data_IF_963254328130
#
_entry.id   IF_963254328130
#
_cell.length_a   1.000
_cell.length_b   1.000
_cell.length_c   1.000
_cell.angle_alpha   90.00
_cell.angle_beta   90.00
_cell.angle_gamma   90.00
#
_symmetry.space_group_name_H-M   'P 1'
#
loop_
_entity.id
_entity.type
_entity.pdbx_description
1 polymer ?
#
# COMPACT_ATOMS: atom_id res chain seq x y z
N UNK A 1 -11.32 29.64 18.67
CA UNK A 1 -12.40 29.39 17.76
C UNK A 1 -11.83 29.08 16.48
N UNK A 2 -11.63 30.13 15.61
CA UNK A 2 -11.26 30.05 14.36
C UNK A 2 -10.02 29.05 13.75
N UNK A 3 -9.06 29.22 14.40
CA UNK A 3 -8.05 28.32 14.22
C UNK A 3 -8.68 26.77 14.60
N UNK A 4 -9.59 26.34 15.65
CA UNK A 4 -9.80 24.98 15.50
C UNK A 4 -10.58 24.72 14.32
N UNK A 5 -11.73 25.56 13.87
CA UNK A 5 -12.21 25.19 12.79
C UNK A 5 -11.05 25.07 11.60
N UNK A 6 -10.32 26.00 11.58
CA UNK A 6 -9.29 25.59 9.88
C UNK A 6 -9.08 24.47 10.30
N UNK A 7 -8.43 23.71 11.55
CA UNK A 7 -7.42 22.63 11.94
C UNK A 7 -8.35 21.19 11.25
N UNK A 8 -9.77 21.56 12.29
CA UNK A 8 -10.84 20.05 11.73
C UNK A 8 -10.68 20.39 10.06
N UNK A 9 -11.18 21.45 9.32
CA UNK A 9 -11.41 20.75 7.86
C UNK A 9 -9.85 20.57 7.49
N UNK A 10 -8.91 21.09 8.03
CA UNK A 10 -7.37 19.98 7.30
C UNK A 10 -7.50 18.69 7.88
N UNK A 11 -8.05 18.03 8.89
CA UNK A 11 -7.92 16.62 9.12
C UNK A 11 -8.73 15.75 8.39
N UNK A 12 -10.11 16.68 7.99
CA UNK A 12 -11.00 16.11 7.54
C UNK A 12 -10.48 15.77 5.56
N UNK A 13 -9.69 16.94 5.07
CA UNK A 13 -9.40 16.71 4.03
C UNK A 13 -8.30 15.92 3.86
N UNK A 14 -7.02 15.74 5.05
CA UNK A 14 -6.24 14.51 5.01
C UNK A 14 -6.80 13.24 4.99
N UNK A 15 -7.77 12.66 5.52
CA UNK A 15 -8.62 11.99 6.01
C UNK A 15 -9.30 11.31 4.45
N UNK A 16 -9.97 12.01 3.76
CA UNK A 16 -10.36 12.34 2.49
C UNK A 16 -9.16 11.90 1.44
N UNK A 17 -8.16 12.17 1.61
CA UNK A 17 -6.61 11.85 0.65
C UNK A 17 -6.49 10.63 1.13
N UNK A 18 -6.66 10.60 2.15
CA UNK A 18 -6.31 8.51 2.89
C UNK A 18 -7.26 7.89 1.75
N UNK A 19 -8.58 7.92 2.24
CA UNK A 19 -9.36 7.14 1.80
C UNK A 19 -9.58 7.30 -0.12
N UNK A 20 -9.08 8.61 -0.66
CA UNK A 20 -9.15 8.55 -2.11
C UNK A 20 -7.81 7.43 -2.32
N UNK A 21 -6.97 7.20 -1.67
CA UNK A 21 -5.93 6.56 -1.83
C UNK A 21 -5.86 4.88 -1.68
N UNK A 22 -7.27 4.55 -0.69
CA UNK A 22 -7.35 3.31 -0.62
C UNK A 22 -8.24 2.81 -1.59
N UNK A 23 -9.17 4.12 -2.06
CA UNK A 23 -9.75 3.48 -3.06
C UNK A 23 -9.40 3.21 -4.32
N UNK A 24 -8.56 4.14 -4.71
CA UNK A 24 -7.26 3.71 -5.72
C UNK A 24 -6.74 2.76 -5.48
N UNK A 25 -5.98 2.33 -4.71
CA UNK A 25 -5.43 1.36 -4.66
C UNK A 25 -6.29 -0.26 -4.77
N UNK A 26 -7.44 -0.04 -4.31
CA UNK A 26 -8.43 -1.13 -4.61
C UNK A 26 -9.08 -1.06 -5.98
N UNK A 27 -8.82 -0.57 -6.77
CA UNK A 27 -9.18 -0.51 -7.98
C UNK A 27 -8.12 -1.23 -8.64
N UNK A 28 -7.16 -0.86 -8.64
CA UNK A 28 -5.97 -1.67 -8.79
C UNK A 28 -5.56 -3.02 -8.51
N UNK A 29 -6.01 -3.51 -7.60
CA UNK A 29 -6.36 -4.56 -6.24
C UNK A 29 -7.23 -5.43 -7.68
N UNK A 30 -8.45 -5.14 -7.69
CA UNK A 30 -9.37 -5.94 -8.20
C UNK A 30 -9.10 -6.11 -9.59
N UNK A 31 -8.50 -4.98 -10.81
CA UNK A 31 -8.23 -5.43 -11.93
C UNK A 31 -7.08 -6.01 -12.41
N UNK A 32 -5.71 -6.13 -11.46
CA UNK A 32 -4.73 -6.99 -11.66
C UNK A 32 -5.13 -8.33 -10.90
N UNK A 33 -5.85 -8.28 -10.23
CA UNK A 33 -6.79 -10.09 -9.70
C UNK A 33 -7.46 -10.53 -10.74
N UNK A 34 -8.45 -9.87 -11.42
CA UNK A 34 -8.88 -10.21 -12.61
C UNK A 34 -8.04 -10.80 -13.67
N UNK A 35 -6.95 -9.90 -14.08
CA UNK A 35 -6.13 -10.36 -15.37
C UNK A 35 -5.15 -11.19 -14.73
N UNK A 36 -4.59 -11.13 -13.39
CA UNK A 36 -4.25 -12.56 -13.40
C UNK A 36 -4.77 -13.79 -13.43
N UNK A 37 -6.08 -13.66 -12.93
CA UNK A 37 -7.04 -15.13 -13.03
C UNK A 37 -7.28 -15.25 -14.24
N UNK A 38 -7.63 -14.45 -15.35
CA UNK A 38 -7.21 -14.57 -16.44
C UNK A 38 -6.53 -15.64 -17.12
N UNK A 39 -4.90 -14.89 -17.14
CA UNK A 39 -3.63 -15.18 -17.11
C UNK A 39 -3.60 -16.88 -16.88
N UNK A 40 -3.31 -17.17 -15.32
CA UNK A 40 -3.18 -18.42 -14.50
C UNK A 40 -4.62 -19.45 -15.43
N UNK A 41 -6.08 -19.01 -15.83
CA UNK A 41 -7.11 -20.43 -16.24
C UNK A 41 -6.64 -20.30 -17.51
N UNK A 42 -5.52 -19.68 -18.17
CA UNK A 42 -5.37 -19.81 -19.58
C UNK A 42 -4.23 -20.56 -20.15
N UNK A 43 -4.50 -21.31 -21.33
CA UNK A 43 -3.45 -22.01 -21.66
C UNK A 43 -1.97 -21.19 -21.38
N UNK A 44 -1.53 -20.01 -21.89
CA UNK A 44 -0.14 -19.70 -21.29
C UNK A 44 -0.26 -19.64 -20.31
N UNK A 45 -0.74 -19.66 -19.33
CA UNK A 45 -0.50 -19.54 -17.65
C UNK A 45 0.04 -21.16 -17.45
N UNK A 46 -0.56 -22.20 -18.08
CA UNK A 46 0.03 -23.32 -17.79
C UNK A 46 1.34 -23.70 -18.00
N UNK A 47 1.30 -23.28 -19.88
CA UNK A 47 2.64 -23.18 -19.82
C UNK A 47 3.81 -22.36 -19.35
N UNK A 48 3.54 -20.97 -18.96
CA UNK A 48 4.55 -20.53 -18.07
C UNK A 48 4.99 -21.18 -16.45
N UNK A 49 3.83 -21.57 -16.10
CA UNK A 49 4.30 -23.00 -15.19
C UNK A 49 5.02 -24.03 -15.55
N UNK A 50 4.97 -24.65 -16.37
CA UNK A 50 5.79 -25.49 -17.05
C UNK A 50 7.17 -25.31 -17.49
N UNK A 51 7.37 -24.12 -17.69
CA UNK A 51 8.76 -23.86 -18.11
C UNK A 51 9.77 -23.46 -16.58
N UNK A 52 8.71 -23.44 -15.09
CA UNK A 52 9.21 -23.93 -13.63
C UNK A 52 9.72 -25.20 -13.48
N UNK A 53 9.15 -26.16 -14.48
CA UNK A 53 9.84 -27.74 -14.61
C UNK A 53 10.72 -27.53 -14.85
N UNK A 54 12.47 -27.13 -14.42
CA UNK A 54 13.67 -27.27 -15.03
C UNK A 54 14.19 -28.67 -15.18
N UNK A 55 14.24 -28.43 -16.56
CA UNK A 55 15.19 -29.85 -17.21
C UNK A 55 16.13 -29.39 -17.99
N UNK A 56 17.04 -30.21 -17.15
CA UNK A 56 18.85 -29.82 -17.42
C UNK A 56 19.34 -29.65 -19.23
N UNK A 57 19.25 -28.69 -20.28
CA UNK A 57 19.60 -29.02 -20.91
C UNK A 57 20.94 -29.56 -21.13
N UNK A 58 21.01 -31.14 -22.11
CA UNK A 58 21.97 -31.57 -22.03
C UNK A 58 23.11 -30.85 -23.41
N UNK A 59 22.64 -30.07 -24.21
CA UNK A 59 23.23 -29.13 -25.00
C UNK A 59 23.05 -27.33 -25.33
N UNK A 60 23.84 -26.76 -25.22
CA UNK A 60 23.59 -25.69 -26.23
C UNK A 60 23.37 -25.58 -27.41
N UNK A 61 22.36 -25.18 -27.65
CA UNK A 61 21.40 -24.94 -28.35
C UNK A 61 20.51 -23.37 -28.90
N UNK A 62 20.12 -22.84 -29.97
CA UNK A 62 19.27 -21.85 -29.89
C UNK A 62 17.94 -21.77 -29.23
N UNK A 63 17.44 -23.15 -29.29
CA UNK A 63 16.62 -23.79 -28.55
C UNK A 63 16.84 -23.62 -27.01
N UNK A 64 17.66 -23.90 -26.30
CA UNK A 64 18.08 -24.17 -25.01
C UNK A 64 18.13 -22.59 -24.47
N UNK A 65 18.51 -21.33 -25.45
CA UNK A 65 18.77 -19.81 -25.27
C UNK A 65 17.29 -19.63 -25.39
N UNK A 66 16.50 -19.90 -26.05
CA UNK A 66 15.19 -19.23 -26.11
C UNK A 66 14.35 -19.60 -24.79
N UNK A 67 14.50 -20.99 -24.38
CA UNK A 67 13.89 -21.42 -23.25
C UNK A 67 14.20 -21.45 -21.85
N UNK A 68 15.62 -20.64 -21.96
CA UNK A 68 16.17 -19.79 -20.52
C UNK A 68 15.70 -18.38 -20.36
N UNK A 69 15.03 -17.57 -21.86
CA UNK A 69 15.00 -16.46 -21.88
C UNK A 69 13.41 -16.51 -20.73
N UNK A 70 12.90 -17.51 -21.60
CA UNK A 70 11.28 -17.78 -21.24
C UNK A 70 11.35 -18.20 -20.12
N UNK A 71 11.84 -18.86 -19.44
CA UNK A 71 12.27 -19.39 -17.90
C UNK A 71 12.42 -17.71 -17.01
N UNK A 72 13.59 -17.18 -17.34
CA UNK A 72 13.63 -15.95 -17.06
C UNK A 72 12.51 -14.79 -16.93
N UNK A 73 11.98 -15.21 -17.86
CA UNK A 73 10.75 -13.51 -18.18
C UNK A 73 9.52 -14.48 -17.31
N UNK A 74 9.40 -15.57 -17.20
CA UNK A 74 8.43 -16.28 -16.67
C UNK A 74 8.91 -16.18 -14.81
N UNK A 75 9.83 -16.15 -14.16
CA UNK A 75 10.55 -15.73 -13.11
C UNK A 75 10.27 -14.56 -12.67
N UNK A 76 10.40 -13.57 -13.87
CA UNK A 76 9.94 -12.42 -13.46
C UNK A 76 9.06 -12.09 -13.21
N UNK A 77 8.00 -12.01 -13.87
CA UNK A 77 6.46 -11.76 -14.07
C UNK A 77 6.13 -11.88 -12.64
N UNK A 78 6.51 -13.34 -11.91
CA UNK A 78 5.86 -13.71 -10.67
C UNK A 78 6.67 -13.21 -9.68
N UNK A 79 8.03 -12.75 -9.81
CA UNK A 79 8.83 -11.89 -8.89
C UNK A 79 7.35 -10.67 -8.88
N UNK A 80 7.84 -10.24 -9.96
CA UNK A 80 7.02 -8.36 -10.43
C UNK A 80 5.79 -8.82 -9.64
N UNK A 81 5.03 -9.41 -9.64
CA UNK A 81 3.12 -9.49 -9.57
C UNK A 81 3.02 -9.49 -7.90
N UNK A 82 4.33 -10.42 -7.41
CA UNK A 82 4.21 -10.80 -5.66
C UNK A 82 4.38 -9.08 -5.11
N UNK A 83 5.71 -8.27 -5.77
CA UNK A 83 5.97 -6.82 -5.56
C UNK A 83 4.69 -6.51 -5.49
N UNK A 84 4.23 -6.44 -6.62
CA UNK A 84 3.12 -5.17 -6.85
C UNK A 84 1.66 -5.71 -5.93
N UNK A 85 1.35 -7.16 -5.46
CA UNK A 85 0.48 -7.27 -4.44
C UNK A 85 1.01 -6.82 -2.84
N UNK A 86 2.52 -6.84 -2.76
CA UNK A 86 3.26 -6.24 -1.51
C UNK A 86 3.31 -5.01 -1.45
N UNK A 87 3.19 -3.98 -2.18
CA UNK A 87 3.18 -2.51 -2.45
C UNK A 87 1.39 -1.69 -2.04
N UNK A 88 0.76 -2.83 -2.69
CA UNK A 88 -0.58 -2.85 -2.72
C UNK A 88 -0.92 -2.76 -0.94
N UNK A 89 -0.52 -4.32 -0.32
CA UNK A 89 -0.96 -4.29 0.74
C UNK A 89 -0.02 -3.23 1.47
N UNK A 90 0.96 -2.52 1.59
CA UNK A 90 1.81 -1.61 1.89
C UNK A 90 0.82 -0.12 1.89
N UNK A 91 -0.09 -0.10 1.00
CA UNK A 91 -1.05 1.11 0.63
C UNK A 91 -2.22 1.20 1.85
N UNK A 92 -2.91 -0.48 1.54
CA UNK A 92 -3.81 -0.41 2.34
C UNK A 92 -3.64 -0.84 3.88
N UNK A 93 -2.52 -0.91 4.39
CA UNK A 93 -2.53 -1.41 5.62
C UNK A 93 -2.58 -0.33 6.44
N UNK A 94 -3.52 -0.36 7.44
CA UNK A 94 -3.62 0.69 8.67
C UNK A 94 -2.43 1.03 9.22
N UNK A 95 -1.58 2.14 9.32
CA UNK A 95 -0.49 2.49 9.96
C UNK A 95 -1.25 3.40 11.11
N UNK A 96 -1.30 2.76 12.37
CA UNK A 96 -1.73 3.13 13.53
C UNK A 96 -1.00 3.37 14.59
N UNK A 97 0.28 3.23 14.99
CA UNK A 97 1.15 3.08 15.52
C UNK A 97 2.16 4.98 15.56
N UNK A 98 1.78 5.92 16.14
CA UNK A 98 1.86 7.45 16.38
C UNK A 98 3.14 7.84 16.77
N UNK A 99 3.36 6.75 17.82
CA UNK A 99 4.81 7.17 18.55
C UNK A 99 5.80 6.89 17.34
N UNK A 100 6.02 6.07 16.17
CA UNK A 100 6.75 6.46 15.04
C UNK A 100 7.39 7.67 14.14
N UNK A 101 6.15 8.70 14.33
CA UNK A 101 6.29 10.05 14.15
C UNK A 101 6.37 10.81 15.34
N UNK A 102 6.96 10.52 16.22
CA UNK A 102 6.93 11.27 17.83
C UNK A 102 8.17 12.22 17.52
N UNK A 103 7.59 13.75 17.83
CA UNK A 103 8.78 14.65 17.70
C UNK A 103 8.71 15.51 19.22
N UNK A 104 9.54 16.42 19.38
CA UNK A 104 9.10 17.20 20.49
C UNK A 104 7.99 18.30 20.40
N UNK A 105 7.33 18.42 20.91
CA UNK A 105 5.86 19.11 21.29
C UNK A 105 4.44 17.95 20.30
N UNK A 106 4.69 17.44 19.84
CA UNK A 106 3.81 16.45 19.34
C UNK A 106 3.31 15.93 20.36
N UNK A 107 1.36 15.97 20.46
CA UNK A 107 0.62 14.75 21.92
C UNK A 107 0.48 13.48 21.19
N UNK A 108 1.28 12.46 21.88
CA UNK A 108 1.09 11.44 21.74
C UNK A 108 -0.02 10.50 22.35
N UNK A 109 -0.16 11.27 23.20
CA UNK A 109 -1.77 11.06 24.11
C UNK A 109 -3.01 11.72 23.53
N UNK A 110 -3.64 11.55 22.74
CA UNK A 110 -4.28 11.64 21.84
C UNK A 110 -5.67 11.79 22.66
N UNK A 111 -6.75 12.73 22.37
CA UNK A 111 -8.34 12.61 22.72
C UNK A 111 -9.01 12.27 21.53
N UNK A 112 -8.40 12.55 20.07
CA UNK A 112 -8.63 12.49 18.69
C UNK A 112 -8.99 11.13 18.23
N UNK A 113 -7.26 10.70 18.84
CA UNK A 113 -7.05 9.34 18.11
C UNK A 113 -7.45 8.04 18.55
N UNK A 114 -8.21 7.64 17.77
CA UNK A 114 -9.20 6.06 18.58
C UNK A 114 -8.27 5.25 19.17
N UNK A 115 -7.22 5.26 18.77
CA UNK A 115 -6.00 4.34 19.21
C UNK A 115 -5.23 4.24 20.49
N UNK A 116 -5.48 5.89 21.11
CA UNK A 116 -4.84 6.47 22.08
C UNK A 116 -6.56 6.01 23.18
N UNK A 117 -7.76 7.09 22.58
CA UNK A 117 -8.90 6.77 23.05
C UNK A 117 -9.33 5.22 23.23
N UNK A 118 -9.33 3.94 22.97
CA UNK A 118 -9.30 2.71 23.09
C UNK A 118 -8.56 2.07 24.33
N UNK A 119 -7.67 2.48 24.55
CA UNK A 119 -6.29 2.64 25.71
C UNK A 119 -7.05 3.09 27.11
N UNK A 120 -7.57 4.16 27.03
CA UNK A 120 -8.15 4.60 28.20
C UNK A 120 -9.79 4.34 28.84
N UNK A 121 -9.78 4.11 30.28
CA UNK A 121 -10.94 3.91 30.73
C UNK A 121 -12.30 5.24 29.88
N UNK A 122 -13.45 4.54 30.01
CA UNK A 122 -14.82 5.62 29.34
C UNK A 122 -14.68 6.74 30.74
N UNK A 123 -14.23 6.82 32.17
CA UNK A 123 -14.29 7.97 33.01
C UNK A 123 -12.79 8.65 33.44
N UNK A 124 -11.94 8.29 32.48
CA UNK A 124 -10.45 9.00 32.32
C UNK A 124 -10.70 9.73 31.16
N UNK A 125 -11.42 9.38 30.17
CA UNK A 125 -11.46 10.10 28.71
C UNK A 125 -12.16 11.06 28.69
N UNK A 126 -13.68 10.96 29.26
CA UNK A 126 -14.34 11.83 29.84
C UNK A 126 -13.85 12.85 30.55
N UNK A 127 -13.33 12.53 31.77
CA UNK A 127 -12.34 13.68 32.61
C UNK A 127 -11.84 14.38 32.13
N UNK A 128 -10.59 14.10 31.23
CA UNK A 128 -9.81 14.45 30.30
C UNK A 128 -10.20 15.47 29.25
N UNK A 129 -11.04 15.01 28.73
CA UNK A 129 -11.97 15.83 27.45
C UNK A 129 -12.41 17.28 28.05
N UNK A 130 -13.29 16.52 29.24
CA UNK A 130 -13.58 17.74 29.95
C UNK A 130 -13.23 18.97 30.42
N UNK A 131 -11.64 18.57 30.44
CA UNK A 131 -11.14 19.47 31.39
C UNK A 131 -10.07 19.49 30.15
N UNK A 132 -9.94 19.13 28.61
CA UNK A 132 -9.22 19.77 28.02
C UNK A 132 -9.29 21.17 27.49
N UNK A 133 -8.57 22.26 27.56
CA UNK A 133 -8.33 23.63 27.32
C UNK A 133 -8.23 23.85 25.63
N UNK A 134 -8.74 25.18 25.00
CA UNK A 134 -8.40 25.34 23.66
C UNK A 134 -7.28 25.14 22.61
N UNK A 135 -6.23 25.34 23.66
CA UNK A 135 -4.83 25.05 23.31
C UNK A 135 -4.45 23.91 23.17
N UNK A 136 -5.19 23.20 24.16
CA UNK A 136 -4.29 21.93 24.41
C UNK A 136 -5.57 20.79 23.36
N UNK A 137 -6.38 21.08 22.89
CA UNK A 137 -7.01 20.72 22.01
C UNK A 137 -6.72 21.05 20.67
N UNK A 138 -6.12 22.18 20.46
CA UNK A 138 -5.34 22.54 18.61
C UNK A 138 -4.43 21.91 18.47
N UNK A 139 -3.47 21.59 19.84
CA UNK A 139 -2.20 20.94 19.74
C UNK A 139 -2.41 19.30 19.85
N UNK A 140 -3.08 18.66 19.84
CA UNK A 140 -3.87 17.72 19.68
C UNK A 140 -4.25 17.89 17.91
N UNK A 141 -5.31 18.33 17.73
CA UNK A 141 -5.45 18.18 16.32
C UNK A 141 -4.38 18.95 15.10
N UNK A 142 -3.22 19.75 15.84
CA UNK A 142 -2.35 19.54 14.86
C UNK A 142 -1.10 18.60 15.02
N UNK A 143 -0.83 18.00 15.89
CA UNK A 143 -0.22 16.35 15.82
C UNK A 143 -1.02 15.66 15.22
N UNK A 144 -2.62 15.24 15.67
CA UNK A 144 -3.25 14.24 14.32
C UNK A 144 -2.87 14.47 12.80
N UNK A 145 -3.36 15.96 12.23
CA UNK A 145 -3.17 16.36 11.22
C UNK A 145 -1.62 15.96 10.72
N UNK A 146 -0.76 16.45 11.52
CA UNK A 146 0.94 15.73 11.40
C UNK A 146 0.72 14.29 11.06
N UNK A 147 0.80 13.56 11.63
CA UNK A 147 0.52 12.14 11.44
C UNK A 147 -0.24 11.87 10.62
N UNK A 148 -1.43 12.22 10.21
CA UNK A 148 -2.21 11.85 9.12
C UNK A 148 -1.76 12.05 7.92
N UNK A 149 -0.97 13.13 7.85
CA UNK A 149 -0.20 13.85 6.68
C UNK A 149 0.95 12.78 5.99
N UNK A 150 1.70 12.28 7.22
CA UNK A 150 2.22 11.82 7.08
C UNK A 150 1.94 9.96 6.71
N UNK A 151 1.04 9.48 7.36
CA UNK A 151 0.23 8.51 7.06
C UNK A 151 0.18 8.55 5.47
N UNK A 152 -1.06 9.68 5.02
CA UNK A 152 -1.14 9.59 3.55
C UNK A 152 0.26 9.73 2.45
N UNK A 153 1.18 10.29 2.75
CA UNK A 153 2.25 10.10 2.46
C UNK A 153 3.26 9.12 1.81
N UNK A 154 2.59 8.06 3.01
CA UNK A 154 3.50 6.83 2.76
C UNK A 154 2.50 5.97 1.75
N UNK A 155 1.34 6.19 2.36
CA UNK A 155 0.31 5.56 1.30
C UNK A 155 0.06 5.53 -0.19
N UNK A 156 0.54 6.84 -0.66
CA UNK A 156 0.83 7.27 -1.91
C UNK A 156 2.22 6.84 -2.32
N UNK A 157 2.94 6.93 -1.56
CA UNK A 157 4.54 6.52 -2.01
C UNK A 157 4.11 4.79 -2.65
N UNK A 158 3.52 3.87 -1.57
CA UNK A 158 3.61 2.54 -1.89
C UNK A 158 2.16 2.43 -3.30
N UNK A 159 1.41 3.25 -3.06
CA UNK A 159 0.60 3.34 -4.78
C UNK A 159 1.24 3.84 -5.75
N UNK A 160 2.00 4.27 -6.05
CA UNK A 160 2.63 4.88 -7.36
C UNK A 160 3.58 3.88 -7.26
N UNK A 161 4.37 3.33 -6.71
CA UNK A 161 5.02 1.76 -6.54
C UNK A 161 4.25 0.50 -6.83
N UNK A 162 3.59 0.47 -6.61
CA UNK A 162 2.41 -0.69 -6.66
C UNK A 162 1.83 -0.61 -8.50
N UNK A 163 1.50 0.99 -8.87
CA UNK A 163 1.50 0.88 -10.25
C UNK A 163 2.67 0.63 -11.05
N UNK A 164 3.73 1.28 -10.74
CA UNK A 164 5.09 1.01 -11.49
C UNK A 164 5.00 -0.60 -11.41
N UNK A 165 5.30 -1.47 -10.76
CA UNK A 165 5.45 -2.46 -10.72
C UNK A 165 4.44 -3.41 -11.52
N UNK A 166 3.21 -2.91 -11.16
CA UNK A 166 2.02 -3.65 -12.44
C UNK A 166 2.07 -3.62 -13.62
N UNK A 167 2.76 -2.05 -13.83
CA UNK A 167 2.78 -1.97 -15.77
C UNK A 167 3.95 -3.31 -15.82
N UNK A 168 5.28 -2.80 -15.48
CA UNK A 168 6.38 -3.72 -15.63
C UNK A 168 5.69 -5.05 -15.44
N UNK A 169 5.12 -5.98 -14.53
CA UNK A 169 4.86 -6.82 -14.79
C UNK A 169 4.10 -7.13 -16.14
N UNK A 170 2.75 -6.49 -16.11
CA UNK A 170 2.50 -6.46 -17.39
C UNK A 170 3.31 -6.66 -18.67
N UNK A 171 4.09 -6.02 -18.61
CA UNK A 171 5.40 -6.02 -20.01
C UNK A 171 6.19 -6.87 -19.87
N UNK A 172 6.41 -7.70 -18.87
CA UNK A 172 7.15 -8.80 -18.75
C UNK A 172 6.32 -10.02 -19.51
N UNK A 173 5.19 -10.05 -18.84
CA UNK A 173 3.91 -10.92 -19.89
C UNK A 173 4.36 -10.73 -20.95
N UNK A 174 3.99 -9.34 -21.56
CA UNK A 174 3.37 -9.34 -22.83
C UNK A 174 4.86 -9.56 -23.39
N UNK A 175 6.15 -9.25 -23.02
CA UNK A 175 7.38 -9.55 -23.64
C UNK A 175 7.30 -11.19 -23.62
N UNK A 176 7.02 -11.90 -22.50
CA UNK A 176 6.85 -13.26 -22.90
C UNK A 176 6.08 -13.78 -23.79
N UNK A 177 5.01 -13.53 -24.06
CA UNK A 177 4.27 -13.86 -25.09
C UNK A 177 4.54 -13.79 -26.67
N UNK A 178 5.00 -12.37 -26.91
CA UNK A 178 6.00 -12.45 -27.99
C UNK A 178 6.99 -13.13 -28.58
N UNK A 179 7.99 -13.30 -27.55
CA UNK A 179 9.21 -13.99 -27.44
C UNK A 179 9.08 -15.88 -27.42
N UNK A 180 7.87 -15.99 -27.27
CA UNK A 180 7.87 -17.68 -27.00
C UNK A 180 6.93 -17.82 -28.79
#
# INVERSE_FOLDING_TARGET
MEKIEYSTKRIELISQWISNCDTKSSFILTFYGVVLTIIFTSSIGSEMISFLSCSIAAKLSWESFVNFILLLTTIGFFVTSVITFYQIYLTLKGRINVNIYKQNGLNTDSNIFFGTIATKTFDIFESEVNSEDEVKYLNDLNSQIFVAANIATEKFKHYNKSLFWMFVSLGVFLFHIVFK
#
